data_IF_904061728444
#
_entry.id   IF_904061728444
#
_cell.length_a   1.000
_cell.length_b   1.000
_cell.length_c   1.000
_cell.angle_alpha   90.00
_cell.angle_beta   90.00
_cell.angle_gamma   90.00
#
_symmetry.space_group_name_H-M   'P 1'
#
loop_
_entity.id
_entity.type
_entity.pdbx_description
1 polymer ?
2 non-polymer ?
3 non-polymer ?
4 water ?
#
# COMPACT_ATOMS: atom_id res chain seq x y z
N UNK A 5 18.08 -2.07 -20.72
CA UNK A 5 17.57 -1.18 -19.65
C UNK A 5 18.39 -1.32 -18.35
N UNK A 6 19.14 -0.28 -17.99
CA UNK A 6 19.96 -0.26 -16.79
C UNK A 6 19.03 -0.15 -15.57
N UNK A 7 19.06 -1.13 -14.66
CA UNK A 7 18.29 -1.05 -13.43
C UNK A 7 19.23 -0.92 -12.23
N UNK A 8 19.05 0.13 -11.43
CA UNK A 8 19.84 0.31 -10.20
C UNK A 8 18.90 0.38 -8.99
N UNK A 9 18.94 -0.67 -8.17
CA UNK A 9 18.18 -0.74 -6.95
C UNK A 9 19.06 -0.23 -5.80
N UNK A 10 18.46 0.60 -4.96
CA UNK A 10 19.14 1.09 -3.78
C UNK A 10 18.29 0.82 -2.53
N UNK A 11 18.92 0.18 -1.54
CA UNK A 11 18.31 -0.11 -0.26
C UNK A 11 19.39 -0.31 0.80
N UNK A 12 18.96 -0.56 2.03
CA UNK A 12 19.85 -0.97 3.09
C UNK A 12 20.29 -2.40 2.82
N UNK A 13 21.31 -2.82 3.56
CA UNK A 13 21.78 -4.21 3.51
C UNK A 13 20.81 -5.08 4.31
N UNK A 14 19.63 -5.29 3.74
CA UNK A 14 18.74 -6.25 4.32
C UNK A 14 17.73 -6.70 3.24
N UNK A 15 16.93 -7.73 3.51
CA UNK A 15 15.83 -8.07 2.63
C UNK A 15 14.83 -6.93 2.67
N UNK A 16 14.20 -6.76 3.83
CA UNK A 16 13.27 -5.64 4.08
C UNK A 16 12.34 -5.39 2.89
N UNK A 17 12.14 -4.12 2.54
CA UNK A 17 11.13 -3.74 1.54
C UNK A 17 11.69 -3.86 0.12
N UNK A 18 12.99 -4.10 -0.07
CA UNK A 18 13.54 -4.21 -1.45
C UNK A 18 13.39 -5.66 -1.95
N UNK A 19 13.18 -6.60 -1.04
CA UNK A 19 13.36 -8.01 -1.40
C UNK A 19 12.31 -8.43 -2.45
N UNK A 20 11.09 -7.90 -2.39
CA UNK A 20 10.07 -8.23 -3.38
C UNK A 20 10.57 -7.86 -4.79
N UNK A 21 11.21 -6.71 -4.93
CA UNK A 21 11.77 -6.30 -6.21
C UNK A 21 12.86 -7.31 -6.63
N UNK A 22 13.71 -7.72 -5.67
CA UNK A 22 14.83 -8.64 -5.94
C UNK A 22 14.28 -9.98 -6.44
N UNK A 23 13.18 -10.46 -5.85
CA UNK A 23 12.57 -11.73 -6.30
C UNK A 23 12.09 -11.63 -7.74
N UNK A 24 11.39 -10.54 -8.02
CA UNK A 24 10.82 -10.35 -9.34
C UNK A 24 11.95 -10.26 -10.37
N UNK A 25 12.98 -9.48 -10.07
CA UNK A 25 14.13 -9.44 -10.98
C UNK A 25 14.75 -10.83 -11.18
N UNK A 26 14.86 -11.60 -10.10
CA UNK A 26 15.39 -12.97 -10.20
C UNK A 26 14.46 -13.81 -11.06
N UNK A 27 13.18 -13.76 -10.77
CA UNK A 27 12.22 -14.63 -11.42
C UNK A 27 12.17 -14.33 -12.92
N UNK A 28 12.23 -13.06 -13.29
CA UNK A 28 12.12 -12.67 -14.67
C UNK A 28 13.48 -12.66 -15.36
N UNK A 29 14.54 -13.07 -14.67
CA UNK A 29 15.91 -13.04 -15.19
C UNK A 29 16.23 -11.67 -15.78
N UNK A 30 16.05 -10.62 -14.98
CA UNK A 30 16.41 -9.27 -15.39
C UNK A 30 17.62 -8.84 -14.57
N UNK A 31 18.65 -8.39 -15.27
CA UNK A 31 19.89 -8.01 -14.62
C UNK A 31 19.69 -6.63 -13.98
N UNK A 32 20.25 -6.45 -12.79
CA UNK A 32 20.13 -5.18 -12.06
C UNK A 32 21.34 -5.02 -11.14
N UNK A 33 21.61 -3.78 -10.76
CA UNK A 33 22.62 -3.48 -9.77
C UNK A 33 21.94 -3.42 -8.39
N UNK A 34 22.40 -4.27 -7.49
CA UNK A 34 21.86 -4.34 -6.13
C UNK A 34 22.73 -3.52 -5.18
N UNK A 35 22.43 -2.23 -5.07
CA UNK A 35 23.26 -1.31 -4.28
C UNK A 35 22.76 -1.31 -2.83
N UNK A 36 23.66 -1.53 -1.87
CA UNK A 36 23.30 -1.62 -0.46
C UNK A 36 24.09 -0.59 0.35
N UNK A 37 23.40 0.11 1.25
CA UNK A 37 24.08 1.15 2.06
C UNK A 37 23.96 0.85 3.55
N UNK A 38 24.99 1.28 4.24
CA UNK A 38 25.05 1.22 5.68
C UNK A 38 24.23 2.37 6.25
N UNK A 39 23.70 2.14 7.44
CA UNK A 39 22.90 3.08 8.19
C UNK A 39 23.60 4.45 8.23
N UNK A 40 24.90 4.46 8.46
CA UNK A 40 25.64 5.71 8.65
C UNK A 40 25.83 6.48 7.33
N UNK A 41 25.73 5.79 6.20
CA UNK A 41 25.74 6.44 4.86
C UNK A 41 24.44 7.28 4.63
N UNK A 42 23.33 6.91 5.28
CA UNK A 42 21.95 7.24 4.81
C UNK A 42 21.62 8.74 4.87
N UNK A 43 21.93 9.45 5.98
CA UNK A 43 21.64 10.90 6.01
C UNK A 43 22.19 11.71 4.83
N UNK A 44 23.38 11.41 4.32
CA UNK A 44 23.94 12.12 3.14
C UNK A 44 23.10 11.82 1.89
N UNK A 45 22.56 10.61 1.81
CA UNK A 45 21.86 10.16 0.61
C UNK A 45 20.40 10.65 0.65
N UNK A 46 19.78 10.64 1.82
CA UNK A 46 18.32 10.80 2.00
C UNK A 46 17.81 12.07 1.30
N UNK A 47 18.50 13.23 1.47
CA UNK A 47 18.04 14.44 0.77
C UNK A 47 18.13 14.36 -0.76
N UNK A 48 18.86 13.40 -1.33
CA UNK A 48 19.06 13.38 -2.79
C UNK A 48 17.95 12.57 -3.48
N UNK A 49 17.06 11.96 -2.70
CA UNK A 49 15.96 11.16 -3.26
C UNK A 49 14.66 11.95 -3.16
N UNK A 50 13.81 11.84 -4.17
CA UNK A 50 12.59 12.69 -4.27
C UNK A 50 11.67 12.62 -3.03
N UNK A 51 11.54 11.44 -2.40
CA UNK A 51 10.66 11.31 -1.23
C UNK A 51 11.44 10.83 0.01
N UNK A 52 12.76 10.86 -0.06
CA UNK A 52 13.65 10.65 1.09
C UNK A 52 13.49 9.28 1.74
N UNK A 53 13.11 8.27 0.95
CA UNK A 53 12.92 6.91 1.45
C UNK A 53 13.51 5.90 0.47
N UNK A 54 13.82 4.71 0.98
CA UNK A 54 14.27 3.63 0.13
C UNK A 54 13.39 2.43 0.42
N UNK A 55 13.21 1.52 -0.55
CA UNK A 55 14.02 1.47 -1.79
C UNK A 55 13.66 2.50 -2.86
N UNK A 56 14.61 2.77 -3.76
CA UNK A 56 14.32 3.41 -5.03
C UNK A 56 14.94 2.55 -6.12
N UNK A 57 14.39 2.69 -7.32
CA UNK A 57 14.88 2.01 -8.47
C UNK A 57 15.10 3.03 -9.57
N UNK A 58 16.32 3.10 -10.03
CA UNK A 58 16.67 3.99 -11.09
C UNK A 58 16.52 3.22 -12.40
N UNK A 59 15.70 3.73 -13.32
CA UNK A 59 15.47 3.07 -14.59
C UNK A 59 15.80 4.09 -15.68
N UNK A 60 16.90 3.94 -16.40
CA UNK A 60 17.22 4.89 -17.51
C UNK A 60 17.25 6.34 -16.98
N UNK A 61 17.90 6.57 -15.84
CA UNK A 61 18.06 7.96 -15.35
C UNK A 61 16.84 8.48 -14.59
N UNK A 62 15.74 7.74 -14.58
CA UNK A 62 14.55 8.14 -13.82
C UNK A 62 14.57 7.39 -12.48
N UNK A 63 14.26 8.05 -11.37
CA UNK A 63 14.27 7.40 -10.04
C UNK A 63 12.84 7.03 -9.63
N UNK A 64 12.50 5.75 -9.66
CA UNK A 64 11.19 5.34 -9.18
C UNK A 64 11.30 5.02 -7.69
N UNK A 65 10.19 5.15 -6.98
CA UNK A 65 10.15 4.91 -5.55
C UNK A 65 8.87 4.13 -5.20
N UNK A 66 8.84 3.67 -3.94
CA UNK A 66 7.76 2.83 -3.34
C UNK A 66 7.88 1.38 -3.79
N UNK A 67 8.32 0.54 -2.85
CA UNK A 67 8.65 -0.83 -3.12
C UNK A 67 7.55 -1.54 -3.91
N UNK A 68 6.29 -1.37 -3.50
CA UNK A 68 5.18 -2.11 -4.10
C UNK A 68 4.79 -1.52 -5.46
N UNK A 69 4.88 -0.19 -5.60
CA UNK A 69 4.68 0.46 -6.92
C UNK A 69 5.71 -0.08 -7.93
N UNK A 70 6.95 -0.22 -7.48
CA UNK A 70 8.01 -0.69 -8.35
C UNK A 70 7.81 -2.18 -8.72
N UNK A 71 7.48 -2.98 -7.71
CA UNK A 71 7.24 -4.43 -7.92
C UNK A 71 6.11 -4.62 -8.91
N UNK A 72 5.04 -3.86 -8.73
CA UNK A 72 3.89 -3.97 -9.62
C UNK A 72 4.28 -3.59 -11.06
N UNK A 73 5.08 -2.55 -11.17
CA UNK A 73 5.56 -2.07 -12.46
C UNK A 73 6.33 -3.16 -13.22
N UNK A 74 7.24 -3.80 -12.51
CA UNK A 74 8.09 -4.86 -13.05
C UNK A 74 7.28 -6.10 -13.43
N UNK A 75 6.12 -6.34 -12.82
CA UNK A 75 5.31 -7.53 -13.16
C UNK A 75 4.24 -7.22 -14.22
N UNK A 76 4.11 -5.98 -14.63
CA UNK A 76 3.07 -5.63 -15.63
C UNK A 76 3.23 -6.45 -16.93
N UNK A 77 2.10 -6.94 -17.44
CA UNK A 77 2.05 -7.71 -18.68
C UNK A 77 2.75 -9.06 -18.48
N UNK A 78 2.88 -9.53 -17.25
CA UNK A 78 3.32 -10.88 -16.97
C UNK A 78 2.22 -11.55 -16.15
N UNK A 79 2.20 -12.89 -16.15
CA UNK A 79 1.31 -13.62 -15.30
C UNK A 79 1.51 -13.30 -13.83
N UNK A 80 2.72 -12.87 -13.42
CA UNK A 80 2.96 -12.60 -12.00
C UNK A 80 1.98 -11.56 -11.49
N UNK A 81 1.48 -10.67 -12.35
CA UNK A 81 0.61 -9.59 -11.91
C UNK A 81 -0.78 -10.12 -11.51
N UNK A 82 -1.12 -11.31 -11.98
CA UNK A 82 -2.52 -11.70 -12.15
C UNK A 82 -2.92 -11.59 -13.61
N UNK A 83 -3.63 -12.58 -14.12
CA UNK A 83 -3.88 -12.64 -15.57
C UNK A 83 -5.00 -11.71 -15.99
N UNK A 84 -5.96 -11.50 -15.10
CA UNK A 84 -7.09 -10.62 -15.35
C UNK A 84 -7.06 -9.45 -14.34
N UNK A 85 -7.85 -8.42 -14.64
CA UNK A 85 -7.99 -7.26 -13.73
C UNK A 85 -8.52 -7.72 -12.36
N UNK A 86 -9.53 -8.58 -12.34
CA UNK A 86 -10.05 -9.10 -11.04
C UNK A 86 -8.94 -9.84 -10.29
N UNK A 87 -8.17 -10.66 -11.00
CA UNK A 87 -7.12 -11.40 -10.34
C UNK A 87 -5.99 -10.45 -9.87
N UNK A 88 -5.70 -9.43 -10.68
CA UNK A 88 -4.73 -8.41 -10.32
C UNK A 88 -5.17 -7.76 -9.01
N UNK A 89 -6.48 -7.55 -8.86
CA UNK A 89 -7.02 -6.93 -7.68
C UNK A 89 -6.76 -7.80 -6.45
N UNK A 90 -6.97 -9.10 -6.59
CA UNK A 90 -6.79 -10.01 -5.47
C UNK A 90 -5.30 -10.11 -5.13
N UNK A 91 -4.47 -10.16 -6.16
CA UNK A 91 -3.02 -10.19 -5.94
C UNK A 91 -2.56 -8.93 -5.18
N UNK A 92 -2.93 -7.76 -5.67
CA UNK A 92 -2.64 -6.49 -5.00
C UNK A 92 -3.17 -6.47 -3.57
N UNK A 93 -4.35 -7.04 -3.35
CA UNK A 93 -4.97 -6.94 -2.02
C UNK A 93 -4.22 -7.84 -1.02
N UNK A 94 -3.79 -9.03 -1.45
CA UNK A 94 -3.07 -9.90 -0.55
C UNK A 94 -1.73 -9.22 -0.19
N UNK A 95 -1.05 -8.64 -1.18
CA UNK A 95 0.22 -7.95 -0.91
C UNK A 95 -0.04 -6.85 0.11
N UNK A 96 -1.10 -6.06 -0.12
CA UNK A 96 -1.36 -4.93 0.78
C UNK A 96 -1.69 -5.44 2.21
N UNK A 97 -2.44 -6.53 2.31
CA UNK A 97 -2.75 -7.12 3.62
C UNK A 97 -1.44 -7.48 4.33
N UNK A 98 -0.55 -8.14 3.60
CA UNK A 98 0.73 -8.53 4.22
C UNK A 98 1.54 -7.27 4.61
N UNK A 99 1.57 -6.30 3.72
CA UNK A 99 2.39 -5.10 3.95
C UNK A 99 1.83 -4.34 5.12
N UNK A 100 0.51 -4.29 5.25
CA UNK A 100 -0.11 -3.62 6.39
C UNK A 100 0.37 -4.23 7.71
N UNK A 101 0.46 -5.55 7.74
CA UNK A 101 0.85 -6.22 8.94
C UNK A 101 2.33 -5.90 9.22
N UNK A 102 3.19 -6.05 8.21
CA UNK A 102 4.62 -5.81 8.42
C UNK A 102 4.88 -4.36 8.84
N UNK A 103 4.05 -3.45 8.33
CA UNK A 103 4.20 -2.04 8.63
C UNK A 103 3.82 -1.72 10.08
N UNK A 104 3.11 -2.60 10.80
CA UNK A 104 2.81 -2.34 12.23
C UNK A 104 4.07 -2.49 13.10
N UNK A 105 5.11 -3.15 12.64
CA UNK A 105 6.22 -3.38 13.53
C UNK A 105 7.00 -2.08 13.68
N UNK A 106 7.28 -1.66 14.92
CA UNK A 106 8.03 -0.46 15.23
C UNK A 106 9.54 -0.68 15.03
N UNK A 107 9.94 -0.76 13.76
CA UNK A 107 11.30 -1.17 13.38
C UNK A 107 12.35 -0.17 13.88
N UNK A 108 12.02 1.13 13.86
CA UNK A 108 13.00 2.19 14.21
C UNK A 108 12.83 2.64 15.66
N UNK A 109 12.03 1.94 16.46
CA UNK A 109 11.72 2.42 17.80
C UNK A 109 12.97 2.30 18.69
N UNK A 110 13.29 3.40 19.38
CA UNK A 110 14.56 3.54 20.12
C UNK A 110 14.43 2.98 21.55
N UNK A 111 13.30 3.28 22.20
CA UNK A 111 12.88 2.59 23.43
C UNK A 111 12.87 1.09 23.16
N UNK A 112 13.86 0.37 23.69
CA UNK A 112 14.00 -1.05 23.38
C UNK A 112 12.89 -1.83 24.09
N UNK A 113 12.59 -1.41 25.31
CA UNK A 113 11.52 -2.02 26.08
C UNK A 113 10.14 -1.95 25.37
N UNK A 114 9.80 -0.82 24.74
CA UNK A 114 8.48 -0.64 24.12
C UNK A 114 8.40 -1.45 22.84
N UNK A 115 9.49 -1.41 22.09
CA UNK A 115 9.65 -2.13 20.85
C UNK A 115 9.35 -3.61 21.08
N UNK A 116 9.85 -4.13 22.20
CA UNK A 116 9.74 -5.54 22.58
C UNK A 116 8.27 -5.91 22.91
N UNK A 117 7.59 -5.11 23.73
CA UNK A 117 6.16 -5.37 24.08
C UNK A 117 5.28 -5.30 22.82
N UNK A 118 5.57 -4.38 21.91
CA UNK A 118 4.75 -4.20 20.72
C UNK A 118 4.99 -5.37 19.76
N UNK A 119 6.27 -5.70 19.53
CA UNK A 119 6.65 -6.85 18.72
C UNK A 119 5.97 -8.12 19.25
N UNK A 120 6.09 -8.37 20.54
CA UNK A 120 5.55 -9.59 21.12
C UNK A 120 4.03 -9.65 20.94
N UNK A 121 3.37 -8.50 21.08
CA UNK A 121 1.92 -8.42 20.84
C UNK A 121 1.57 -8.75 19.39
N UNK A 122 2.33 -8.17 18.45
CA UNK A 122 2.11 -8.41 17.05
C UNK A 122 2.26 -9.90 16.76
N UNK A 123 3.34 -10.51 17.25
CA UNK A 123 3.70 -11.88 16.91
C UNK A 123 2.78 -12.88 17.62
N UNK A 124 2.30 -12.60 18.84
CA UNK A 124 1.57 -13.61 19.63
C UNK A 124 0.05 -13.39 19.55
N UNK A 125 -0.42 -12.14 19.52
CA UNK A 125 -1.88 -11.90 19.60
C UNK A 125 -2.44 -11.62 18.20
N UNK A 126 -1.77 -10.79 17.41
CA UNK A 126 -2.35 -10.28 16.17
C UNK A 126 -2.04 -11.19 14.99
N UNK A 127 -0.85 -11.81 14.97
CA UNK A 127 -0.43 -12.58 13.79
C UNK A 127 -1.38 -13.76 13.53
N UNK A 128 -1.81 -14.50 14.58
CA UNK A 128 -2.73 -15.62 14.37
C UNK A 128 -4.00 -15.21 13.60
N UNK A 129 -4.48 -13.98 13.81
CA UNK A 129 -5.69 -13.51 13.10
C UNK A 129 -5.35 -13.36 11.62
N UNK A 130 -4.21 -12.73 11.30
CA UNK A 130 -3.79 -12.57 9.94
C UNK A 130 -3.50 -13.93 9.29
N UNK A 131 -2.79 -14.80 9.98
CA UNK A 131 -2.39 -16.08 9.40
C UNK A 131 -3.65 -16.92 9.10
N UNK A 132 -4.60 -16.96 10.01
CA UNK A 132 -5.88 -17.68 9.81
C UNK A 132 -6.56 -17.20 8.53
N UNK A 133 -6.63 -15.87 8.36
CA UNK A 133 -7.29 -15.30 7.20
C UNK A 133 -6.54 -15.60 5.90
N UNK A 134 -5.20 -15.58 5.93
CA UNK A 134 -4.42 -15.92 4.74
C UNK A 134 -4.63 -17.41 4.41
N UNK A 135 -4.65 -18.23 5.43
CA UNK A 135 -4.85 -19.66 5.25
C UNK A 135 -6.22 -19.95 4.65
N UNK A 136 -7.26 -19.30 5.18
CA UNK A 136 -8.62 -19.49 4.67
C UNK A 136 -8.73 -19.02 3.22
N UNK A 137 -8.06 -17.92 2.88
CA UNK A 137 -8.09 -17.39 1.48
C UNK A 137 -7.33 -18.31 0.52
N UNK A 138 -6.18 -18.81 0.94
CA UNK A 138 -5.41 -19.74 0.12
C UNK A 138 -6.19 -21.05 -0.04
N UNK A 139 -6.83 -21.53 1.02
CA UNK A 139 -7.57 -22.79 0.98
C UNK A 139 -6.74 -23.91 0.39
N UNK A 140 -7.33 -24.64 -0.55
CA UNK A 140 -6.67 -25.75 -1.18
C UNK A 140 -6.02 -25.38 -2.51
N UNK A 141 -5.90 -24.09 -2.82
CA UNK A 141 -5.29 -23.68 -4.06
C UNK A 141 -3.79 -23.93 -3.96
N UNK A 142 -3.17 -24.18 -5.10
CA UNK A 142 -1.73 -24.33 -5.19
C UNK A 142 -1.04 -22.99 -4.83
N UNK A 143 -1.62 -21.90 -5.28
CA UNK A 143 -1.03 -20.57 -5.06
C UNK A 143 -2.17 -19.66 -4.64
N UNK A 144 -1.86 -18.49 -4.08
CA UNK A 144 -2.90 -17.61 -3.59
C UNK A 144 -4.00 -17.39 -4.63
N UNK A 145 -3.67 -17.19 -5.91
CA UNK A 145 -4.67 -16.85 -6.91
C UNK A 145 -5.35 -18.10 -7.48
N UNK A 146 -4.82 -19.29 -7.22
CA UNK A 146 -5.30 -20.51 -7.88
C UNK A 146 -4.15 -21.31 -8.45
N UNK A 147 -4.07 -21.43 -9.78
CA UNK A 147 -3.21 -22.46 -10.36
C UNK A 147 -1.91 -21.86 -10.92
N UNK A 148 -1.57 -20.60 -10.61
CA UNK A 148 -0.25 -20.05 -11.06
C UNK A 148 0.32 -19.08 -10.02
N UNK A 149 1.65 -18.97 -10.01
CA UNK A 149 2.37 -18.15 -9.05
C UNK A 149 2.16 -16.67 -9.39
N UNK A 150 1.99 -15.86 -8.34
CA UNK A 150 1.94 -14.39 -8.51
C UNK A 150 2.90 -13.76 -7.51
N UNK A 151 3.09 -12.45 -7.64
CA UNK A 151 4.00 -11.78 -6.72
C UNK A 151 3.41 -11.72 -5.31
N UNK A 152 2.10 -11.98 -5.13
CA UNK A 152 1.58 -12.14 -3.75
C UNK A 152 2.25 -13.33 -3.06
N UNK A 153 2.50 -14.40 -3.79
CA UNK A 153 3.11 -15.59 -3.21
C UNK A 153 4.57 -15.27 -2.83
N UNK A 154 5.25 -14.57 -3.70
CA UNK A 154 6.59 -14.07 -3.41
C UNK A 154 6.56 -13.30 -2.11
N UNK A 155 5.60 -12.37 -2.01
CA UNK A 155 5.54 -11.51 -0.86
C UNK A 155 5.24 -12.31 0.41
N UNK A 156 4.42 -13.36 0.33
CA UNK A 156 4.23 -14.23 1.48
C UNK A 156 5.55 -14.91 1.88
N UNK A 157 6.30 -15.45 0.94
CA UNK A 157 7.58 -16.04 1.32
C UNK A 157 8.47 -15.03 2.05
N UNK A 158 8.56 -13.86 1.45
CA UNK A 158 9.39 -12.76 1.98
C UNK A 158 8.91 -12.37 3.38
N UNK A 159 7.63 -12.04 3.55
CA UNK A 159 7.16 -11.63 4.87
C UNK A 159 7.32 -12.77 5.88
N UNK A 160 6.99 -14.00 5.48
CA UNK A 160 7.01 -15.08 6.45
C UNK A 160 8.45 -15.37 6.86
N UNK A 161 9.40 -15.11 5.97
CA UNK A 161 10.81 -15.36 6.29
C UNK A 161 11.23 -14.49 7.48
N UNK A 162 10.80 -13.23 7.49
CA UNK A 162 11.15 -12.32 8.57
C UNK A 162 10.32 -12.71 9.81
N UNK A 163 9.03 -12.97 9.63
CA UNK A 163 8.19 -13.32 10.78
C UNK A 163 8.79 -14.54 11.52
N UNK A 164 9.29 -15.51 10.76
CA UNK A 164 9.89 -16.74 11.32
C UNK A 164 11.22 -16.43 12.03
N UNK A 165 11.99 -15.45 11.56
CA UNK A 165 13.17 -15.04 12.30
C UNK A 165 12.73 -14.56 13.68
N UNK A 166 11.65 -13.77 13.72
CA UNK A 166 11.19 -13.12 14.95
C UNK A 166 10.49 -14.13 15.87
N UNK A 167 9.72 -15.05 15.29
CA UNK A 167 9.02 -16.08 16.07
C UNK A 167 9.07 -17.40 15.29
N UNK A 168 10.12 -18.21 15.53
CA UNK A 168 10.34 -19.46 14.76
C UNK A 168 9.17 -20.46 14.77
N UNK A 169 8.36 -20.48 15.84
CA UNK A 169 7.23 -21.42 15.93
C UNK A 169 5.87 -20.91 15.34
N UNK A 170 5.89 -19.76 14.68
CA UNK A 170 4.68 -19.00 14.27
C UNK A 170 3.73 -19.80 13.37
N UNK A 171 4.26 -20.73 12.57
CA UNK A 171 3.43 -21.39 11.54
C UNK A 171 3.06 -22.82 11.95
N UNK A 172 3.19 -23.14 13.23
CA UNK A 172 2.80 -24.42 13.77
C UNK A 172 1.52 -24.98 13.15
N UNK A 173 0.44 -24.19 13.11
CA UNK A 173 -0.84 -24.79 12.76
C UNK A 173 -1.29 -24.35 11.38
N UNK A 174 -0.37 -23.90 10.50
CA UNK A 174 -0.78 -23.45 9.17
C UNK A 174 0.06 -24.19 8.12
N UNK A 175 -0.14 -25.52 8.06
CA UNK A 175 0.58 -26.31 7.07
C UNK A 175 0.42 -25.76 5.66
N UNK A 176 -0.75 -25.24 5.29
CA UNK A 176 -0.95 -24.76 3.92
C UNK A 176 -0.03 -23.56 3.68
N UNK A 177 0.19 -22.74 4.69
CA UNK A 177 1.02 -21.55 4.43
C UNK A 177 2.49 -21.94 4.36
N UNK A 178 2.85 -23.03 5.04
CA UNK A 178 4.20 -23.54 4.96
C UNK A 178 4.42 -24.14 3.58
N UNK A 179 3.45 -24.90 3.06
CA UNK A 179 3.55 -25.47 1.68
C UNK A 179 3.73 -24.33 0.66
N UNK A 180 3.00 -23.22 0.85
CA UNK A 180 3.10 -22.12 -0.09
C UNK A 180 4.52 -21.54 -0.09
N UNK A 181 5.11 -21.32 1.09
CA UNK A 181 6.50 -20.87 1.21
C UNK A 181 7.42 -21.81 0.42
N UNK A 182 7.25 -23.09 0.67
CA UNK A 182 8.09 -24.13 0.08
C UNK A 182 7.94 -24.10 -1.45
N UNK A 183 6.72 -23.98 -1.94
CA UNK A 183 6.50 -23.89 -3.40
C UNK A 183 7.26 -22.68 -3.97
N UNK A 184 7.19 -21.55 -3.30
CA UNK A 184 7.87 -20.35 -3.83
C UNK A 184 9.38 -20.60 -3.86
N UNK A 185 9.89 -21.18 -2.78
CA UNK A 185 11.34 -21.33 -2.60
C UNK A 185 11.89 -22.40 -3.54
N UNK A 186 11.05 -23.29 -4.06
CA UNK A 186 11.52 -24.32 -5.03
C UNK A 186 11.45 -23.81 -6.48
N UNK A 187 10.89 -22.63 -6.71
CA UNK A 187 10.98 -22.09 -8.07
C UNK A 187 12.47 -21.88 -8.37
N UNK A 188 12.99 -22.53 -9.40
CA UNK A 188 14.45 -22.49 -9.65
C UNK A 188 15.09 -21.10 -9.56
N UNK A 189 14.49 -20.05 -10.13
CA UNK A 189 15.14 -18.73 -10.09
C UNK A 189 15.17 -18.20 -8.65
N UNK A 190 14.15 -18.52 -7.88
CA UNK A 190 14.00 -17.99 -6.51
C UNK A 190 14.97 -18.74 -5.60
N UNK A 191 14.99 -20.06 -5.77
CA UNK A 191 15.92 -20.92 -5.07
C UNK A 191 17.36 -20.43 -5.29
N UNK A 192 17.74 -20.09 -6.53
CA UNK A 192 19.11 -19.65 -6.78
C UNK A 192 19.35 -18.29 -6.09
N UNK A 193 18.35 -17.41 -6.10
CA UNK A 193 18.48 -16.11 -5.42
C UNK A 193 18.66 -16.31 -3.90
N UNK A 194 17.80 -17.13 -3.28
CA UNK A 194 17.82 -17.39 -1.83
C UNK A 194 19.19 -17.92 -1.41
N UNK A 195 19.77 -18.82 -2.20
CA UNK A 195 21.08 -19.42 -1.92
C UNK A 195 22.20 -18.37 -1.98
N UNK A 196 22.02 -17.45 -2.92
CA UNK A 196 22.99 -16.45 -3.33
C UNK A 196 22.93 -15.20 -2.45
N UNK A 197 21.78 -14.84 -1.92
CA UNK A 197 21.58 -13.48 -1.40
C UNK A 197 22.38 -13.26 -0.11
N UNK A 198 22.75 -12.00 0.18
CA UNK A 198 23.40 -11.77 1.48
C UNK A 198 22.55 -12.26 2.66
N UNK A 199 23.21 -12.85 3.65
CA UNK A 199 22.53 -13.37 4.82
C UNK A 199 22.39 -12.24 5.84
N UNK A 200 21.17 -11.73 5.97
CA UNK A 200 20.91 -10.65 6.92
C UNK A 200 19.81 -11.11 7.86
N UNK A 201 19.67 -10.48 9.02
CA UNK A 201 18.58 -10.88 9.91
C UNK A 201 17.23 -10.54 9.27
N UNK A 202 17.13 -9.30 8.77
CA UNK A 202 15.88 -8.77 8.24
C UNK A 202 15.98 -8.56 6.73
N UNK B 4 -28.77 -8.92 -11.32
CA UNK B 4 -27.80 -8.19 -12.23
C UNK B 4 -26.53 -7.85 -11.45
N UNK B 5 -25.34 -8.08 -12.04
CA UNK B 5 -24.09 -7.71 -11.33
C UNK B 5 -24.21 -6.28 -10.78
N UNK B 6 -23.85 -6.06 -9.53
CA UNK B 6 -23.76 -4.70 -9.05
C UNK B 6 -22.67 -4.62 -7.98
N UNK B 7 -22.32 -3.39 -7.65
CA UNK B 7 -21.25 -3.11 -6.71
C UNK B 7 -21.87 -2.60 -5.41
N UNK B 8 -21.50 -3.22 -4.29
CA UNK B 8 -21.86 -2.70 -2.99
C UNK B 8 -20.57 -2.40 -2.22
N UNK B 9 -20.36 -1.13 -1.91
CA UNK B 9 -19.20 -0.72 -1.14
C UNK B 9 -19.59 -0.79 0.35
N UNK B 10 -18.78 -1.45 1.18
CA UNK B 10 -19.03 -1.47 2.64
C UNK B 10 -17.92 -0.67 3.31
N UNK B 11 -18.29 0.34 4.09
CA UNK B 11 -17.35 1.07 4.93
C UNK B 11 -18.11 1.72 6.08
N UNK B 12 -17.37 2.33 6.99
CA UNK B 12 -17.94 3.20 7.99
C UNK B 12 -18.59 4.44 7.35
N UNK B 13 -19.33 5.19 8.15
CA UNK B 13 -19.85 6.48 7.72
C UNK B 13 -18.75 7.52 7.91
N UNK B 14 -17.78 7.46 7.02
CA UNK B 14 -16.60 8.33 7.00
C UNK B 14 -16.14 8.37 5.56
N UNK B 15 -15.35 9.39 5.23
CA UNK B 15 -14.59 9.40 4.00
C UNK B 15 -13.57 8.27 4.09
N UNK B 16 -12.66 8.45 5.04
CA UNK B 16 -11.62 7.47 5.37
C UNK B 16 -11.02 6.79 4.16
N UNK B 17 -10.89 5.47 4.26
CA UNK B 17 -10.19 4.71 3.27
C UNK B 17 -11.11 4.35 2.10
N UNK B 18 -12.41 4.63 2.22
CA UNK B 18 -13.35 4.30 1.15
C UNK B 18 -13.45 5.44 0.13
N UNK B 19 -13.04 6.65 0.52
CA UNK B 19 -13.38 7.85 -0.26
C UNK B 19 -12.72 7.82 -1.65
N UNK B 20 -11.52 7.25 -1.75
CA UNK B 20 -10.86 7.10 -3.08
C UNK B 20 -11.76 6.29 -4.03
N UNK B 21 -12.37 5.23 -3.51
CA UNK B 21 -13.27 4.40 -4.31
C UNK B 21 -14.50 5.22 -4.74
N UNK B 22 -15.08 5.96 -3.81
CA UNK B 22 -16.24 6.81 -4.08
C UNK B 22 -15.90 7.87 -5.14
N UNK B 23 -14.71 8.45 -5.10
CA UNK B 23 -14.36 9.45 -6.14
C UNK B 23 -14.30 8.80 -7.53
N UNK B 24 -13.69 7.61 -7.61
CA UNK B 24 -13.50 6.93 -8.87
C UNK B 24 -14.87 6.54 -9.41
N UNK B 25 -15.72 5.97 -8.57
CA UNK B 25 -17.07 5.61 -9.02
C UNK B 25 -17.79 6.83 -9.58
N UNK B 26 -17.70 7.95 -8.88
CA UNK B 26 -18.34 9.19 -9.31
C UNK B 26 -17.74 9.62 -10.66
N UNK B 27 -16.42 9.66 -10.74
CA UNK B 27 -15.72 10.13 -11.95
C UNK B 27 -16.06 9.26 -13.15
N UNK B 28 -16.13 7.94 -12.97
CA UNK B 28 -16.41 7.01 -14.09
C UNK B 28 -17.92 6.73 -14.23
N UNK B 29 -18.77 7.36 -13.41
CA UNK B 29 -20.23 7.14 -13.48
C UNK B 29 -20.62 5.65 -13.30
N UNK B 30 -19.93 5.01 -12.36
CA UNK B 30 -20.21 3.62 -12.02
C UNK B 30 -21.23 3.65 -10.88
N UNK B 31 -22.32 2.92 -11.06
CA UNK B 31 -23.37 2.82 -10.04
C UNK B 31 -22.94 1.86 -8.94
N UNK B 32 -23.23 2.23 -7.70
CA UNK B 32 -22.88 1.40 -6.57
C UNK B 32 -23.82 1.71 -5.41
N UNK B 33 -23.87 0.79 -4.45
CA UNK B 33 -24.50 1.01 -3.19
C UNK B 33 -23.42 1.41 -2.20
N UNK B 34 -23.63 2.56 -1.56
CA UNK B 34 -22.65 3.15 -0.65
C UNK B 34 -23.16 2.77 0.71
N UNK B 35 -22.80 1.57 1.14
CA UNK B 35 -23.30 1.05 2.41
C UNK B 35 -22.38 1.53 3.55
N UNK B 36 -22.99 2.24 4.48
CA UNK B 36 -22.25 2.84 5.57
C UNK B 36 -22.65 2.19 6.90
N UNK B 37 -21.67 1.61 7.57
CA UNK B 37 -21.83 0.80 8.79
C UNK B 37 -21.63 1.70 10.00
N UNK B 38 -22.58 1.68 10.90
CA UNK B 38 -22.43 2.32 12.19
C UNK B 38 -21.41 1.53 13.01
N UNK B 39 -20.66 2.24 13.85
CA UNK B 39 -19.54 1.58 14.53
C UNK B 39 -20.09 0.41 15.36
N UNK B 40 -21.26 0.59 15.98
CA UNK B 40 -21.76 -0.43 16.91
C UNK B 40 -22.23 -1.69 16.16
N UNK B 41 -22.43 -1.61 14.85
CA UNK B 41 -22.88 -2.77 14.10
C UNK B 41 -21.70 -3.52 13.54
N UNK B 42 -20.53 -2.89 13.56
CA UNK B 42 -19.35 -3.43 12.91
C UNK B 42 -19.05 -4.87 13.38
N UNK B 43 -19.08 -5.14 14.68
CA UNK B 43 -18.70 -6.48 15.11
C UNK B 43 -19.61 -7.59 14.55
N UNK B 44 -20.83 -7.25 14.10
CA UNK B 44 -21.75 -8.22 13.45
C UNK B 44 -21.31 -8.47 12.02
N UNK B 45 -20.68 -7.48 11.41
CA UNK B 45 -20.33 -7.56 9.98
C UNK B 45 -18.92 -8.12 9.78
N UNK B 46 -17.96 -7.73 10.63
CA UNK B 46 -16.52 -8.19 10.58
C UNK B 46 -16.40 -9.70 10.24
N UNK B 47 -17.15 -10.57 10.92
CA UNK B 47 -17.02 -12.02 10.64
C UNK B 47 -17.41 -12.44 9.22
N UNK B 48 -18.14 -11.61 8.49
CA UNK B 48 -18.62 -11.98 7.18
C UNK B 48 -17.59 -11.64 6.11
N UNK B 49 -16.53 -10.89 6.43
CA UNK B 49 -15.60 -10.45 5.42
C UNK B 49 -14.34 -11.32 5.52
N UNK B 50 -13.87 -11.87 4.39
CA UNK B 50 -12.67 -12.77 4.39
C UNK B 50 -11.43 -12.26 5.15
N UNK B 51 -11.15 -10.97 5.11
CA UNK B 51 -9.98 -10.45 5.86
C UNK B 51 -10.40 -9.54 7.04
N UNK B 52 -11.68 -9.47 7.36
CA UNK B 52 -12.16 -8.82 8.59
C UNK B 52 -11.94 -7.31 8.63
N UNK B 53 -11.74 -6.66 7.48
CA UNK B 53 -11.54 -5.21 7.44
C UNK B 53 -12.35 -4.56 6.32
N UNK B 54 -12.50 -3.24 6.43
CA UNK B 54 -13.19 -2.44 5.44
C UNK B 54 -12.29 -1.27 5.02
N UNK B 55 -12.48 -0.77 3.81
CA UNK B 55 -13.60 -1.14 2.94
C UNK B 55 -13.47 -2.48 2.20
N UNK B 56 -14.63 -3.01 1.80
CA UNK B 56 -14.70 -4.09 0.81
C UNK B 56 -15.69 -3.65 -0.29
N UNK B 57 -15.57 -4.30 -1.43
CA UNK B 57 -16.50 -4.16 -2.55
C UNK B 57 -17.05 -5.56 -2.83
N UNK B 58 -18.35 -5.71 -2.59
CA UNK B 58 -19.05 -6.95 -2.84
C UNK B 58 -19.54 -6.89 -4.28
N UNK B 59 -19.19 -7.92 -5.07
CA UNK B 59 -19.43 -7.98 -6.53
C UNK B 59 -19.82 -9.43 -6.85
N UNK B 60 -20.62 -9.69 -7.87
CA UNK B 60 -21.04 -11.06 -8.29
C UNK B 60 -20.14 -12.15 -7.68
N UNK B 61 -20.57 -12.74 -6.56
CA UNK B 61 -19.79 -13.80 -5.89
C UNK B 61 -18.76 -13.25 -4.92
N UNK B 62 -17.86 -12.39 -5.39
CA UNK B 62 -16.59 -12.08 -4.73
C UNK B 62 -16.73 -10.94 -3.72
N UNK B 63 -15.87 -10.99 -2.74
CA UNK B 63 -15.65 -9.81 -1.91
C UNK B 63 -14.24 -9.30 -2.18
N UNK B 64 -14.13 -8.16 -2.87
CA UNK B 64 -12.82 -7.53 -3.06
C UNK B 64 -12.48 -6.67 -1.82
N UNK B 65 -11.21 -6.65 -1.46
CA UNK B 65 -10.78 -5.90 -0.29
C UNK B 65 -9.53 -5.09 -0.62
N UNK B 66 -9.14 -4.23 0.33
CA UNK B 66 -8.02 -3.27 0.26
C UNK B 66 -8.37 -2.08 -0.64
N UNK B 67 -8.47 -0.93 0.02
CA UNK B 67 -8.93 0.31 -0.62
C UNK B 67 -8.16 0.57 -1.91
N UNK B 68 -6.83 0.47 -1.86
CA UNK B 68 -6.04 0.87 -3.00
C UNK B 68 -6.04 -0.23 -4.07
N UNK B 69 -6.12 -1.51 -3.66
CA UNK B 69 -6.28 -2.59 -4.66
C UNK B 69 -7.58 -2.35 -5.45
N UNK B 70 -8.65 -2.12 -4.75
CA UNK B 70 -9.96 -1.86 -5.38
C UNK B 70 -9.87 -0.61 -6.27
N UNK B 71 -9.31 0.48 -5.72
CA UNK B 71 -9.20 1.73 -6.48
C UNK B 71 -8.46 1.47 -7.81
N UNK B 72 -7.37 0.74 -7.71
CA UNK B 72 -6.58 0.52 -8.88
C UNK B 72 -7.35 -0.33 -9.90
N UNK B 73 -8.05 -1.35 -9.42
CA UNK B 73 -8.94 -2.19 -10.27
C UNK B 73 -9.95 -1.31 -11.03
N UNK B 74 -10.50 -0.30 -10.37
CA UNK B 74 -11.55 0.50 -11.01
C UNK B 74 -10.94 1.43 -12.07
N UNK B 75 -9.64 1.70 -12.00
CA UNK B 75 -8.98 2.62 -12.94
C UNK B 75 -8.34 1.86 -14.12
N UNK B 76 -8.35 0.53 -14.11
CA UNK B 76 -7.66 -0.21 -15.18
C UNK B 76 -8.24 0.15 -16.55
N UNK B 77 -7.32 0.35 -17.51
CA UNK B 77 -7.59 0.63 -18.92
C UNK B 77 -8.21 2.02 -19.10
N UNK B 78 -7.94 2.87 -18.14
CA UNK B 78 -8.52 4.18 -18.00
C UNK B 78 -7.37 5.18 -17.87
N UNK B 79 -7.49 6.38 -18.41
CA UNK B 79 -6.39 7.38 -18.19
C UNK B 79 -6.12 7.69 -16.72
N UNK B 80 -7.12 7.55 -15.84
CA UNK B 80 -6.92 7.74 -14.37
C UNK B 80 -5.76 6.92 -13.81
N UNK B 81 -5.46 5.77 -14.40
CA UNK B 81 -4.43 4.87 -13.90
C UNK B 81 -3.03 5.44 -14.18
N UNK B 82 -2.94 6.36 -15.15
CA UNK B 82 -1.71 6.66 -15.87
C UNK B 82 -1.71 5.96 -17.22
N UNK B 83 -1.23 6.60 -18.29
CA UNK B 83 -1.40 6.06 -19.63
C UNK B 83 -0.37 4.98 -19.96
N UNK B 84 0.81 5.04 -19.37
CA UNK B 84 1.86 4.06 -19.62
C UNK B 84 2.18 3.31 -18.32
N UNK B 85 2.83 2.18 -18.49
CA UNK B 85 3.27 1.37 -17.34
C UNK B 85 4.09 2.24 -16.38
N UNK B 86 4.99 3.05 -16.94
CA UNK B 86 5.90 3.93 -16.18
C UNK B 86 5.07 4.96 -15.40
N UNK B 87 4.09 5.55 -16.07
CA UNK B 87 3.25 6.58 -15.44
C UNK B 87 2.36 5.92 -14.37
N UNK B 88 1.96 4.69 -14.61
CA UNK B 88 1.13 3.96 -13.67
C UNK B 88 1.94 3.69 -12.40
N UNK B 89 3.23 3.44 -12.58
CA UNK B 89 4.12 3.26 -11.45
C UNK B 89 4.20 4.58 -10.66
N UNK B 90 4.37 5.71 -11.34
CA UNK B 90 4.49 7.00 -10.65
C UNK B 90 3.19 7.30 -9.91
N UNK B 91 2.06 7.00 -10.54
CA UNK B 91 0.76 7.21 -9.93
C UNK B 91 0.64 6.37 -8.65
N UNK B 92 0.97 5.08 -8.75
CA UNK B 92 0.88 4.18 -7.62
C UNK B 92 1.78 4.66 -6.49
N UNK B 93 2.95 5.20 -6.85
CA UNK B 93 3.95 5.58 -5.86
C UNK B 93 3.47 6.82 -5.08
N UNK B 94 2.92 7.80 -5.77
CA UNK B 94 2.38 8.96 -5.07
C UNK B 94 1.27 8.54 -4.11
N UNK B 95 0.36 7.69 -4.58
CA UNK B 95 -0.72 7.19 -3.77
C UNK B 95 -0.15 6.48 -2.53
N UNK B 96 0.83 5.62 -2.73
CA UNK B 96 1.45 4.91 -1.59
C UNK B 96 2.14 5.87 -0.62
N UNK B 97 2.80 6.91 -1.10
CA UNK B 97 3.43 7.89 -0.21
C UNK B 97 2.38 8.58 0.67
N UNK B 98 1.26 8.95 0.07
CA UNK B 98 0.20 9.58 0.84
C UNK B 98 -0.40 8.58 1.84
N UNK B 99 -0.65 7.37 1.37
CA UNK B 99 -1.23 6.35 2.23
C UNK B 99 -0.29 6.04 3.40
N UNK B 100 0.99 5.92 3.13
CA UNK B 100 1.98 5.67 4.18
C UNK B 100 1.79 6.69 5.32
N UNK B 101 1.68 7.95 4.95
CA UNK B 101 1.64 9.02 5.94
C UNK B 101 0.32 8.99 6.71
N UNK B 102 -0.81 8.89 6.01
CA UNK B 102 -2.12 8.82 6.70
C UNK B 102 -2.16 7.59 7.62
N UNK B 103 -1.40 6.55 7.27
CA UNK B 103 -1.35 5.31 8.05
C UNK B 103 -0.53 5.48 9.34
N UNK B 104 0.27 6.52 9.46
CA UNK B 104 1.03 6.72 10.69
C UNK B 104 0.11 7.21 11.83
N UNK B 105 -1.05 7.77 11.51
CA UNK B 105 -1.87 8.34 12.54
C UNK B 105 -2.44 7.22 13.40
N UNK B 106 -2.27 7.30 14.74
CA UNK B 106 -2.84 6.27 15.61
C UNK B 106 -4.34 6.50 15.83
N UNK B 107 -5.12 6.24 14.78
CA UNK B 107 -6.55 6.61 14.72
C UNK B 107 -7.30 5.98 15.90
N UNK B 108 -6.97 4.74 16.24
CA UNK B 108 -7.72 3.93 17.19
C UNK B 108 -7.07 3.90 18.58
N UNK B 109 -6.12 4.79 18.85
CA UNK B 109 -5.36 4.74 20.10
C UNK B 109 -6.26 5.17 21.26
N UNK B 110 -6.22 4.38 22.34
CA UNK B 110 -7.07 4.60 23.52
C UNK B 110 -6.51 5.76 24.36
N UNK B 111 -5.20 5.71 24.64
CA UNK B 111 -4.48 6.73 25.42
C UNK B 111 -4.56 8.07 24.68
N UNK B 112 -5.54 8.91 25.07
CA UNK B 112 -5.86 10.17 24.36
C UNK B 112 -4.71 11.18 24.51
N UNK B 113 -3.91 11.02 25.55
CA UNK B 113 -2.72 11.81 25.69
C UNK B 113 -1.63 11.42 24.67
N UNK B 114 -1.45 10.12 24.47
CA UNK B 114 -0.48 9.65 23.49
C UNK B 114 -0.97 10.01 22.09
N UNK B 115 -2.26 9.76 21.84
CA UNK B 115 -2.87 9.98 20.55
C UNK B 115 -2.60 11.42 20.11
N UNK B 116 -2.79 12.35 21.04
CA UNK B 116 -2.65 13.78 20.81
C UNK B 116 -1.20 14.14 20.49
N UNK B 117 -0.24 13.60 21.25
CA UNK B 117 1.17 13.94 21.03
C UNK B 117 1.59 13.45 19.63
N UNK B 118 1.17 12.24 19.27
CA UNK B 118 1.52 11.64 17.98
C UNK B 118 0.85 12.43 16.85
N UNK B 119 -0.45 12.73 16.95
CA UNK B 119 -1.11 13.51 15.90
C UNK B 119 -0.37 14.84 15.71
N UNK B 120 -0.07 15.54 16.82
CA UNK B 120 0.56 16.87 16.76
C UNK B 120 1.97 16.77 16.17
N UNK B 121 2.71 15.73 16.54
CA UNK B 121 4.04 15.48 15.97
C UNK B 121 3.97 15.25 14.45
N UNK B 122 3.01 14.42 14.01
CA UNK B 122 2.80 14.09 12.61
C UNK B 122 2.45 15.36 11.81
N UNK B 123 1.58 16.17 12.39
CA UNK B 123 1.03 17.33 11.68
C UNK B 123 2.00 18.51 11.71
N UNK B 124 2.79 18.66 12.76
CA UNK B 124 3.67 19.83 12.85
C UNK B 124 5.11 19.48 12.48
N UNK B 125 5.58 18.26 12.76
CA UNK B 125 6.99 17.91 12.52
C UNK B 125 7.13 17.16 11.20
N UNK B 126 6.32 16.11 10.98
CA UNK B 126 6.56 15.23 9.85
C UNK B 126 5.89 15.79 8.59
N UNK B 127 4.69 16.34 8.70
CA UNK B 127 3.90 16.69 7.52
C UNK B 127 4.69 17.67 6.64
N UNK B 128 5.34 18.69 7.22
CA UNK B 128 6.12 19.60 6.37
C UNK B 128 7.08 18.91 5.39
N UNK B 129 7.68 17.78 5.76
CA UNK B 129 8.61 17.10 4.84
C UNK B 129 7.82 16.51 3.68
N UNK B 130 6.74 15.82 3.99
CA UNK B 130 5.91 15.24 2.97
C UNK B 130 5.33 16.33 2.06
N UNK B 131 4.80 17.40 2.63
CA UNK B 131 4.21 18.44 1.79
C UNK B 131 5.29 19.02 0.86
N UNK B 132 6.48 19.29 1.38
CA UNK B 132 7.54 19.87 0.59
C UNK B 132 7.88 18.92 -0.57
N UNK B 133 8.04 17.63 -0.28
CA UNK B 133 8.29 16.66 -1.36
C UNK B 133 7.14 16.58 -2.38
N UNK B 134 5.87 16.62 -1.96
CA UNK B 134 4.76 16.53 -2.92
C UNK B 134 4.76 17.78 -3.79
N UNK B 135 5.01 18.93 -3.18
CA UNK B 135 5.01 20.20 -3.89
C UNK B 135 6.15 20.22 -4.91
N UNK B 136 7.34 19.80 -4.50
CA UNK B 136 8.51 19.66 -5.40
C UNK B 136 8.19 18.68 -6.54
N UNK B 137 7.50 17.58 -6.25
CA UNK B 137 7.18 16.58 -7.27
C UNK B 137 6.19 17.17 -8.29
N UNK B 138 5.15 17.80 -7.81
CA UNK B 138 4.13 18.43 -8.67
C UNK B 138 4.78 19.52 -9.53
N UNK B 139 5.69 20.28 -8.92
CA UNK B 139 6.24 21.44 -9.57
C UNK B 139 5.13 22.28 -10.14
N UNK B 140 5.33 22.75 -11.37
CA UNK B 140 4.37 23.61 -12.02
C UNK B 140 3.42 22.85 -12.93
N UNK B 141 3.46 21.52 -12.89
CA UNK B 141 2.54 20.70 -13.71
C UNK B 141 1.09 20.91 -13.27
N UNK B 142 0.17 20.72 -14.22
CA UNK B 142 -1.25 20.85 -13.95
C UNK B 142 -1.71 19.80 -12.93
N UNK B 143 -1.17 18.58 -13.04
CA UNK B 143 -1.55 17.44 -12.23
C UNK B 143 -0.28 16.68 -11.84
N UNK B 144 -0.35 15.77 -10.88
CA UNK B 144 0.86 15.08 -10.40
C UNK B 144 1.65 14.45 -11.55
N UNK B 145 0.96 13.88 -12.54
CA UNK B 145 1.61 13.07 -13.59
C UNK B 145 2.03 13.94 -14.78
N UNK B 146 1.47 15.15 -14.90
CA UNK B 146 1.64 15.95 -16.12
C UNK B 146 0.34 16.62 -16.51
N UNK B 147 -0.16 16.32 -17.70
CA UNK B 147 -1.18 17.15 -18.26
C UNK B 147 -2.56 16.48 -18.14
N UNK B 148 -2.69 15.39 -17.39
CA UNK B 148 -4.00 14.78 -17.19
C UNK B 148 -4.13 14.27 -15.74
N UNK B 149 -5.37 14.25 -15.28
CA UNK B 149 -5.72 13.87 -13.92
C UNK B 149 -5.60 12.34 -13.80
N UNK B 150 -5.11 11.90 -12.64
CA UNK B 150 -5.01 10.51 -12.28
C UNK B 150 -5.57 10.33 -10.88
N UNK B 151 -5.69 9.09 -10.43
CA UNK B 151 -6.27 8.88 -9.10
C UNK B 151 -5.32 9.31 -7.98
N UNK B 152 -4.05 9.57 -8.31
CA UNK B 152 -3.15 10.16 -7.34
C UNK B 152 -3.63 11.56 -6.96
N UNK B 153 -4.11 12.33 -7.95
CA UNK B 153 -4.61 13.69 -7.64
C UNK B 153 -5.87 13.59 -6.77
N UNK B 154 -6.73 12.63 -7.10
CA UNK B 154 -7.89 12.38 -6.28
C UNK B 154 -7.44 12.06 -4.84
N UNK B 155 -6.41 11.22 -4.71
CA UNK B 155 -6.00 10.78 -3.39
C UNK B 155 -5.41 11.96 -2.60
N UNK B 156 -4.72 12.86 -3.27
CA UNK B 156 -4.29 14.10 -2.60
C UNK B 156 -5.49 14.89 -2.11
N UNK B 157 -6.52 15.07 -2.93
CA UNK B 157 -7.68 15.82 -2.45
C UNK B 157 -8.23 15.19 -1.17
N UNK B 158 -8.35 13.86 -1.18
CA UNK B 158 -8.93 13.11 -0.08
C UNK B 158 -8.06 13.22 1.17
N UNK B 159 -6.76 12.94 1.05
CA UNK B 159 -5.89 12.98 2.21
C UNK B 159 -5.83 14.42 2.75
N UNK B 160 -5.74 15.39 1.86
CA UNK B 160 -5.55 16.76 2.27
C UNK B 160 -6.82 17.29 2.96
N UNK B 161 -7.96 16.74 2.60
CA UNK B 161 -9.23 17.14 3.22
C UNK B 161 -9.18 16.80 4.73
N UNK B 162 -8.79 15.57 5.04
CA UNK B 162 -8.72 15.12 6.45
C UNK B 162 -7.58 15.84 7.18
N UNK B 163 -6.42 15.96 6.53
CA UNK B 163 -5.32 16.68 7.14
C UNK B 163 -5.74 18.11 7.45
N UNK B 164 -6.50 18.75 6.57
CA UNK B 164 -6.99 20.13 6.85
C UNK B 164 -7.97 20.15 8.03
N UNK B 165 -8.79 19.11 8.17
CA UNK B 165 -9.67 19.04 9.32
C UNK B 165 -8.80 19.03 10.60
N UNK B 166 -7.72 18.27 10.59
CA UNK B 166 -6.89 18.11 11.78
C UNK B 166 -6.03 19.36 12.00
N UNK B 167 -5.60 20.01 10.92
CA UNK B 167 -4.74 21.20 11.01
C UNK B 167 -5.11 22.15 9.86
N UNK B 168 -6.06 23.03 10.10
CA UNK B 168 -6.54 23.94 9.05
C UNK B 168 -5.49 24.83 8.37
N UNK B 169 -4.35 25.12 9.02
CA UNK B 169 -3.30 25.94 8.40
C UNK B 169 -2.17 25.16 7.67
N UNK B 170 -2.31 23.84 7.61
CA UNK B 170 -1.30 22.94 7.02
C UNK B 170 -0.80 23.44 5.65
N UNK B 171 -1.67 23.97 4.79
CA UNK B 171 -1.29 24.19 3.39
C UNK B 171 -1.03 25.66 3.09
N UNK B 172 -0.96 26.51 4.11
CA UNK B 172 -0.77 27.93 3.92
C UNK B 172 0.45 28.25 3.05
N UNK B 173 1.56 27.53 3.20
CA UNK B 173 2.78 27.87 2.41
C UNK B 173 2.91 26.99 1.15
N UNK B 174 1.88 26.19 0.79
CA UNK B 174 1.94 25.32 -0.41
C UNK B 174 0.75 25.63 -1.34
N UNK B 175 0.75 26.83 -1.93
CA UNK B 175 -0.31 27.25 -2.86
C UNK B 175 -0.51 26.28 -4.04
N UNK B 176 0.54 25.65 -4.52
CA UNK B 176 0.39 24.75 -5.66
C UNK B 176 -0.38 23.49 -5.22
N UNK B 177 -0.26 23.06 -3.96
CA UNK B 177 -1.00 21.87 -3.47
C UNK B 177 -2.47 22.24 -3.22
N UNK B 178 -2.72 23.49 -2.86
CA UNK B 178 -4.09 24.00 -2.73
C UNK B 178 -4.72 24.05 -4.12
N UNK B 179 -3.96 24.58 -5.07
CA UNK B 179 -4.41 24.70 -6.44
C UNK B 179 -4.81 23.30 -6.96
N UNK B 180 -3.99 22.28 -6.72
CA UNK B 180 -4.30 20.91 -7.14
C UNK B 180 -5.60 20.42 -6.50
N UNK B 181 -5.80 20.59 -5.19
CA UNK B 181 -7.08 20.25 -4.56
C UNK B 181 -8.21 20.92 -5.34
N UNK B 182 -8.02 22.19 -5.67
CA UNK B 182 -9.12 23.00 -6.24
C UNK B 182 -9.46 22.44 -7.63
N UNK B 183 -8.42 22.12 -8.40
CA UNK B 183 -8.62 21.58 -9.74
C UNK B 183 -9.35 20.24 -9.66
N UNK B 184 -9.00 19.39 -8.70
CA UNK B 184 -9.69 18.08 -8.58
C UNK B 184 -11.15 18.33 -8.23
N UNK B 185 -11.37 19.23 -7.27
CA UNK B 185 -12.70 19.48 -6.74
C UNK B 185 -13.57 20.16 -7.82
N UNK B 186 -12.95 20.77 -8.84
CA UNK B 186 -13.67 21.47 -9.94
C UNK B 186 -14.07 20.49 -11.05
N UNK B 187 -13.54 19.27 -11.07
CA UNK B 187 -14.02 18.28 -12.02
C UNK B 187 -15.51 18.04 -11.73
N UNK B 188 -16.38 18.18 -12.76
CA UNK B 188 -17.84 18.14 -12.57
C UNK B 188 -18.36 16.93 -11.77
N UNK B 189 -17.92 15.72 -12.10
CA UNK B 189 -18.41 14.54 -11.35
C UNK B 189 -17.90 14.56 -9.89
N UNK B 190 -16.71 15.10 -9.65
CA UNK B 190 -16.15 15.14 -8.27
C UNK B 190 -16.90 16.21 -7.47
N UNK B 191 -17.03 17.39 -8.08
CA UNK B 191 -17.75 18.48 -7.48
C UNK B 191 -19.14 18.02 -7.07
N UNK B 192 -19.90 17.37 -7.98
CA UNK B 192 -21.25 16.91 -7.63
C UNK B 192 -21.17 15.86 -6.51
N UNK B 193 -20.16 14.97 -6.50
CA UNK B 193 -20.04 14.00 -5.39
C UNK B 193 -19.74 14.72 -4.06
N UNK B 194 -18.80 15.65 -4.07
CA UNK B 194 -18.47 16.38 -2.84
C UNK B 194 -19.74 17.06 -2.30
N UNK B 195 -20.52 17.66 -3.19
CA UNK B 195 -21.76 18.35 -2.85
C UNK B 195 -22.72 17.43 -2.09
N UNK B 196 -22.80 16.15 -2.44
CA UNK B 196 -23.86 15.31 -1.89
C UNK B 196 -23.33 14.37 -0.80
N UNK B 197 -22.02 14.17 -0.67
CA UNK B 197 -21.51 13.21 0.31
C UNK B 197 -21.91 13.65 1.74
N UNK B 198 -22.15 12.67 2.60
CA UNK B 198 -22.41 13.01 3.99
C UNK B 198 -21.24 13.79 4.62
N UNK B 199 -21.57 14.83 5.39
CA UNK B 199 -20.61 15.61 6.12
C UNK B 199 -20.13 14.79 7.31
N UNK B 200 -18.88 14.40 7.29
CA UNK B 200 -18.28 13.70 8.40
C UNK B 200 -16.95 14.39 8.74
N UNK B 201 -16.48 14.18 9.96
CA UNK B 201 -15.16 14.66 10.37
C UNK B 201 -14.07 14.01 9.51
N UNK B 202 -14.06 12.67 9.45
CA UNK B 202 -13.00 11.96 8.79
C UNK B 202 -13.54 11.26 7.53
#
# INVERSE_FOLDING_TARGET
GSHMPNYKLLYFNMRGRAEIIRYIFAYLDIKYEDHRIEQADWPKIKPTLPFGKIPVLEVEGLTLHQSLAIARYLTKNTDLAGKTELEQCQVDAVVDTLDDFMSLFPWAEENQDLKERTFNDLLTRQAPHLLKDLDTYLGDKEWFIGNYVTWADFYWDICSTTLLVLKPDLLGIYPRLVSLRNKVQAIPAISAWILKRPQTKL
GSHMPNYKLLYFNMRGRAEIIRYIFAYLDIKYEDHRIEQADWPKIKPTLPFGKIPVLEVEGLTLHQSLAIARYLTKNTDLAGKTELEQCQVDAVVDTLDDFMSLFPWAEENQDLKERTFNDLLTRQAPHLLKDLDTYLGDKEWFIGNYVTWADFYWDICSTTLLVLKPDLLGIYPRLVSLRNKVQAIPAISAWILKRPQTKL
#
